data_IF_800841761804
#
_entry.id   IF_800841761804
#
_cell.length_a   1.000
_cell.length_b   1.000
_cell.length_c   1.000
_cell.angle_alpha   90.00
_cell.angle_beta   90.00
_cell.angle_gamma   90.00
#
_symmetry.space_group_name_H-M   'P 1'
#
loop_
_entity.id
_entity.type
_entity.pdbx_description
1 polymer ?
#
# COMPACT_ATOMS: atom_id res chain seq x y z
N UNK A 1 -46.87 6.78 4.36
CA UNK A 1 -45.28 7.77 5.23
C UNK A 1 -45.05 6.92 6.26
N UNK A 2 -44.19 5.52 5.74
CA UNK A 2 -43.45 5.17 6.67
C UNK A 2 -42.11 3.93 6.65
N UNK A 3 -41.46 4.84 5.58
CA UNK A 3 -39.74 4.38 5.80
C UNK A 3 -39.00 5.35 6.57
N UNK A 4 -38.99 6.62 6.62
CA UNK A 4 -38.24 7.43 7.20
C UNK A 4 -38.44 7.03 9.22
N UNK A 5 -39.09 6.58 9.55
CA UNK A 5 -39.24 5.79 10.93
C UNK A 5 -38.06 5.19 11.41
N UNK A 6 -38.23 3.82 10.32
CA UNK A 6 -37.83 2.96 10.44
C UNK A 6 -35.64 2.84 10.53
N UNK A 7 -35.69 4.15 9.62
CA UNK A 7 -33.73 4.60 9.49
C UNK A 7 -33.60 5.03 10.93
N UNK A 8 -33.98 5.60 11.91
CA UNK A 8 -33.79 6.12 12.86
C UNK A 8 -33.33 5.22 14.18
N UNK A 9 -34.63 4.17 14.06
CA UNK A 9 -34.35 3.49 15.66
C UNK A 9 -33.14 2.61 15.07
N UNK A 10 -32.78 2.02 14.04
CA UNK A 10 -31.68 1.34 13.82
C UNK A 10 -30.43 2.11 14.37
N UNK A 11 -29.98 3.36 14.33
CA UNK A 11 -28.60 3.74 14.96
C UNK A 11 -29.16 4.14 16.43
N UNK A 12 -30.34 4.19 16.85
CA UNK A 12 -30.43 4.07 18.72
C UNK A 12 -30.00 3.16 18.99
N UNK A 13 -30.26 1.71 18.30
CA UNK A 13 -30.16 0.35 19.01
C UNK A 13 -28.71 -0.01 19.07
N UNK A 14 -28.05 0.33 18.17
CA UNK A 14 -26.87 0.15 18.07
C UNK A 14 -25.94 0.73 18.79
N UNK A 15 -26.21 2.34 19.65
CA UNK A 15 -25.51 3.11 20.37
C UNK A 15 -25.80 2.96 22.01
N UNK A 16 -27.16 1.80 21.93
CA UNK A 16 -27.79 1.80 23.17
C UNK A 16 -27.33 0.66 23.78
N UNK A 17 -27.16 -0.77 22.72
CA UNK A 17 -26.55 -2.24 23.42
C UNK A 17 -25.18 -2.08 24.02
N UNK A 18 -24.60 -0.91 23.40
CA UNK A 18 -22.79 -0.87 23.74
C UNK A 18 -23.05 -0.24 24.99
N UNK A 19 -24.02 0.45 25.86
CA UNK A 19 -23.72 1.14 27.13
C UNK A 19 -24.22 -0.06 28.24
N UNK A 20 -24.45 -1.45 28.13
CA UNK A 20 -25.62 -2.02 28.53
C UNK A 20 -25.36 -3.54 28.58
N UNK A 21 -23.72 -3.40 29.11
CA UNK A 21 -23.23 -4.88 29.58
C UNK A 21 -23.15 -4.42 30.94
N UNK A 22 -23.42 -4.99 31.37
CA UNK A 22 -23.08 -5.44 33.34
C UNK A 22 -21.89 -5.89 33.88
N UNK A 23 -21.25 -5.53 33.75
CA UNK A 23 -19.24 -6.02 34.42
C UNK A 23 -19.60 -5.87 35.84
N UNK A 24 -19.97 -7.41 36.11
CA UNK A 24 -19.14 -7.86 37.54
C UNK A 24 -18.11 -9.13 37.71
N UNK A 25 -17.32 -9.39 37.13
CA UNK A 25 -16.18 -10.29 36.97
C UNK A 25 -15.74 -10.59 38.45
N UNK A 26 -16.29 -11.77 39.23
CA UNK A 26 -15.77 -12.10 40.71
C UNK A 26 -14.08 -12.41 40.87
N UNK A 27 -13.15 -12.28 41.83
CA UNK A 27 -12.07 -11.29 41.90
C UNK A 27 -10.88 -12.74 41.17
N UNK A 28 -11.43 -13.82 40.88
CA UNK A 28 -10.68 -14.96 39.82
C UNK A 28 -10.66 -14.63 38.10
N UNK A 29 -11.29 -13.80 37.96
CA UNK A 29 -11.33 -13.07 36.65
C UNK A 29 -10.10 -11.83 36.23
N UNK A 30 -10.07 -11.42 37.47
CA UNK A 30 -9.39 -10.10 37.55
C UNK A 30 -7.56 -10.53 37.08
N UNK A 31 -7.21 -11.53 37.51
CA UNK A 31 -5.97 -12.37 37.57
C UNK A 31 -5.49 -12.51 35.86
N UNK A 32 -6.31 -13.54 35.60
CA UNK A 32 -6.53 -14.01 34.48
C UNK A 32 -6.38 -12.82 33.11
N UNK A 33 -7.32 -11.80 33.78
CA UNK A 33 -7.33 -10.40 32.48
C UNK A 33 -6.26 -9.66 32.66
N UNK A 34 -5.59 -9.51 33.62
CA UNK A 34 -4.13 -8.90 34.00
C UNK A 34 -3.41 -9.45 33.05
N UNK A 35 -2.78 -10.80 33.15
CA UNK A 35 -2.09 -11.63 32.74
C UNK A 35 -2.00 -11.34 31.07
N UNK A 36 -3.55 -12.45 30.76
CA UNK A 36 -3.72 -11.80 29.02
C UNK A 36 -3.42 -10.56 28.73
N UNK A 37 -4.08 -9.66 29.23
CA UNK A 37 -3.51 -8.11 28.40
C UNK A 37 -2.14 -7.26 28.27
N UNK A 38 -1.32 -7.71 28.97
CA UNK A 38 -0.14 -7.89 28.93
C UNK A 38 0.28 -8.11 28.00
N UNK A 39 0.12 -9.43 27.81
CA UNK A 39 0.74 -10.49 26.61
C UNK A 39 0.08 -10.41 25.49
N UNK A 40 -0.90 -9.95 25.43
CA UNK A 40 -2.28 -9.12 24.37
C UNK A 40 -1.71 -8.57 23.43
N UNK A 41 -1.13 -7.14 24.83
CA UNK A 41 -0.98 -5.79 24.17
C UNK A 41 0.77 -5.78 23.51
N UNK A 42 1.55 -6.33 24.15
CA UNK A 42 2.87 -7.44 23.32
C UNK A 42 3.13 -7.74 22.42
N UNK A 43 2.05 -8.55 21.90
CA UNK A 43 1.88 -9.07 20.75
C UNK A 43 0.76 -8.13 19.65
N UNK A 44 -0.01 -7.50 20.36
CA UNK A 44 -0.64 -6.36 19.42
C UNK A 44 0.30 -5.34 18.68
N UNK A 45 0.92 -4.64 19.82
CA UNK A 45 2.12 -3.64 19.69
C UNK A 45 3.33 -4.74 18.74
N UNK A 46 3.92 -5.60 18.41
CA UNK A 46 4.77 -6.50 18.00
C UNK A 46 4.20 -6.51 16.42
N UNK A 47 3.14 -6.96 16.22
CA UNK A 47 2.32 -6.92 14.69
C UNK A 47 2.18 -5.68 14.05
N UNK A 48 1.69 -4.92 15.15
CA UNK A 48 1.16 -3.42 14.46
C UNK A 48 2.39 -2.93 13.79
N UNK A 49 4.21 -2.63 14.74
CA UNK A 49 4.87 -2.44 14.44
C UNK A 49 5.50 -2.79 12.88
N UNK A 50 5.52 -4.62 13.10
CA UNK A 50 5.78 -4.90 11.83
C UNK A 50 4.94 -4.42 10.88
N UNK A 51 3.42 -4.49 10.85
CA UNK A 51 2.90 -3.68 9.40
C UNK A 51 3.02 -2.07 8.99
N UNK A 52 3.48 -1.70 10.29
CA UNK A 52 3.69 -0.16 10.53
C UNK A 52 5.11 0.11 9.30
N UNK A 53 5.87 -0.75 9.72
CA UNK A 53 7.32 -0.99 9.04
C UNK A 53 7.24 -1.30 7.82
N UNK A 54 6.10 -2.25 7.42
CA UNK A 54 5.58 -2.76 5.99
C UNK A 54 5.43 -1.39 4.97
N UNK A 55 4.68 -1.00 5.63
CA UNK A 55 3.32 0.32 5.11
C UNK A 55 4.47 1.49 5.23
N UNK A 56 5.40 1.16 5.96
CA UNK A 56 6.32 2.91 5.69
C UNK A 56 7.46 2.14 4.50
N UNK A 57 8.09 0.94 4.26
CA UNK A 57 8.62 0.45 3.08
C UNK A 57 7.91 0.70 2.29
N UNK A 58 6.44 0.55 1.60
CA UNK A 58 5.75 0.18 0.59
C UNK A 58 5.78 1.94 0.55
N UNK A 59 5.23 2.88 1.03
CA UNK A 59 5.22 4.03 0.69
C UNK A 59 6.25 4.81 0.19
N UNK A 60 7.94 4.71 0.98
CA UNK A 60 8.87 4.72 0.45
C UNK A 60 9.30 4.16 -1.01
N UNK A 61 8.99 3.28 -1.09
CA UNK A 61 9.51 2.52 -2.84
C UNK A 61 8.46 3.40 -3.44
N UNK A 62 7.14 3.41 -3.31
CA UNK A 62 6.59 4.37 -4.57
C UNK A 62 6.88 5.78 -4.27
N UNK A 63 7.47 6.30 -3.12
CA UNK A 63 7.85 7.80 -3.65
C UNK A 63 9.05 7.94 -4.23
N UNK A 64 10.04 6.47 -4.31
CA UNK A 64 11.28 6.25 -5.28
C UNK A 64 10.93 5.80 -6.65
N UNK A 65 9.75 5.62 -6.71
CA UNK A 65 9.07 4.76 -8.29
C UNK A 65 8.27 6.04 -8.91
N UNK A 66 8.09 6.84 -8.01
CA UNK A 66 7.62 8.22 -9.09
C UNK A 66 8.13 9.34 -8.84
N UNK A 67 9.39 9.50 -8.31
CA UNK A 67 10.79 10.31 -8.63
C UNK A 67 11.67 10.14 -9.46
N UNK A 68 12.27 8.32 -9.35
CA UNK A 68 12.29 7.99 -10.86
C UNK A 68 11.27 7.95 -12.17
N UNK A 69 9.95 8.05 -11.86
CA UNK A 69 9.36 8.46 -13.40
C UNK A 69 9.75 10.06 -13.50
N UNK A 70 9.63 10.91 -12.95
CA UNK A 70 10.10 12.34 -13.06
C UNK A 70 11.75 12.32 -13.38
N UNK A 71 12.89 11.32 -13.07
CA UNK A 71 14.06 12.01 -13.21
C UNK A 71 14.14 11.28 -15.30
N UNK A 72 12.95 10.09 -14.88
CA UNK A 72 13.08 9.47 -16.55
C UNK A 72 12.67 10.78 -17.10
N UNK A 73 12.23 11.43 -17.02
CA UNK A 73 11.02 12.61 -17.79
C UNK A 73 11.94 13.86 -18.34
N UNK A 74 13.21 14.15 -16.93
CA UNK A 74 14.00 14.74 -17.08
C UNK A 74 14.72 14.61 -18.21
N UNK A 75 15.60 13.21 -18.42
CA UNK A 75 16.36 12.76 -18.96
C UNK A 75 15.65 12.98 -20.66
N UNK A 76 14.27 12.13 -20.72
CA UNK A 76 14.06 12.29 -21.88
C UNK A 76 13.85 13.61 -22.82
N UNK A 77 13.35 14.63 -21.97
CA UNK A 77 14.02 16.26 -22.25
C UNK A 77 15.41 16.58 -22.51
N UNK A 78 16.12 15.88 -21.44
CA UNK A 78 18.02 16.52 -22.18
C UNK A 78 18.31 15.96 -23.42
N UNK A 79 17.72 14.79 -23.69
CA UNK A 79 17.79 13.86 -24.85
C UNK A 79 17.18 14.75 -26.07
N UNK A 80 15.86 15.10 -25.71
CA UNK A 80 15.43 15.85 -27.01
C UNK A 80 15.90 17.32 -27.12
N UNK A 81 16.32 17.85 -26.39
CA UNK A 81 17.12 19.22 -26.55
C UNK A 81 18.51 18.74 -26.86
N UNK A 82 19.11 18.14 -27.54
CA UNK A 82 20.67 17.31 -27.65
C UNK A 82 21.37 17.97 -27.18
N UNK A 83 21.57 17.85 -26.06
CA UNK A 83 22.38 17.88 -24.55
C UNK A 83 22.65 16.75 -24.14
N UNK A 84 22.24 15.46 -24.39
CA UNK A 84 23.15 14.12 -24.29
C UNK A 84 24.34 13.81 -24.52
N UNK A 85 24.93 14.79 -25.75
CA UNK A 85 25.96 14.22 -26.16
C UNK A 85 27.19 15.43 -25.54
N UNK A 86 26.32 16.11 -24.91
CA UNK A 86 27.42 16.95 -24.05
C UNK A 86 27.71 16.66 -22.53
N UNK A 87 26.74 15.88 -22.16
CA UNK A 87 26.45 15.67 -20.77
C UNK A 87 26.71 14.45 -20.27
N UNK A 88 27.95 14.46 -19.76
CA UNK A 88 28.70 13.18 -18.52
C UNK A 88 27.68 12.83 -17.61
N UNK A 89 28.02 11.02 -17.90
CA UNK A 89 27.12 10.56 -16.96
C UNK A 89 27.03 11.13 -15.18
N UNK A 90 28.63 11.65 -14.88
CA UNK A 90 28.95 11.85 -13.86
C UNK A 90 27.89 13.48 -13.69
N UNK A 91 27.79 14.39 -14.67
CA UNK A 91 26.75 15.58 -14.92
C UNK A 91 25.28 15.19 -14.39
N UNK A 92 24.65 13.90 -15.25
CA UNK A 92 23.59 13.32 -15.26
C UNK A 92 22.78 13.37 -13.86
N UNK A 93 24.06 12.38 -13.08
CA UNK A 93 23.50 11.66 -11.63
C UNK A 93 23.47 12.91 -10.90
N UNK A 94 24.38 13.83 -10.68
CA UNK A 94 24.87 14.38 -10.24
C UNK A 94 23.31 15.58 -10.46
N UNK A 95 22.97 16.21 -11.57
CA UNK A 95 21.02 16.62 -11.70
C UNK A 95 20.39 15.72 -11.04
N UNK A 96 20.05 15.11 -11.40
CA UNK A 96 19.73 13.80 -11.17
C UNK A 96 19.12 13.89 -9.49
N UNK A 97 20.23 13.33 -9.14
CA UNK A 97 20.61 13.81 -7.11
C UNK A 97 19.75 15.35 -6.55
N UNK A 98 19.94 16.46 -7.34
CA UNK A 98 19.61 17.41 -7.39
C UNK A 98 17.61 18.04 -7.53
N UNK A 99 17.30 17.18 -8.33
CA UNK A 99 15.99 17.03 -8.89
C UNK A 99 15.00 15.76 -7.61
N UNK A 100 15.99 14.90 -7.39
CA UNK A 100 15.27 14.22 -6.24
C UNK A 100 15.37 14.32 -5.15
N UNK A 101 14.33 14.00 -4.39
CA UNK A 101 14.83 14.30 -2.69
C UNK A 101 14.92 12.71 -2.04
N UNK A 102 14.19 11.53 -2.47
CA UNK A 102 14.51 10.25 -2.24
C UNK A 102 15.58 9.57 -2.59
N UNK A 103 15.64 9.44 -3.72
CA UNK A 103 16.57 8.79 -4.57
C UNK A 103 17.76 9.89 -4.86
N UNK A 104 18.25 11.15 -3.76
CA UNK A 104 19.38 11.64 -3.95
C UNK A 104 20.70 11.04 -3.72
N UNK A 105 19.86 10.20 -2.51
CA UNK A 105 21.31 9.21 -1.93
C UNK A 105 21.75 8.28 -2.29
N UNK A 106 20.95 7.51 -3.38
CA UNK A 106 21.16 6.65 -4.16
C UNK A 106 21.85 6.92 -6.07
N UNK A 107 21.39 7.97 -6.23
CA UNK A 107 22.55 8.66 -6.97
C UNK A 107 23.70 8.93 -6.67
N UNK A 108 23.98 10.04 -6.01
CA UNK A 108 25.27 10.28 -5.27
C UNK A 108 26.17 8.57 -4.71
N UNK A 109 25.08 8.02 -4.34
CA UNK A 109 25.86 6.33 -4.40
C UNK A 109 26.51 5.52 -5.37
N UNK A 110 25.67 5.79 -6.31
CA UNK A 110 25.83 5.14 -7.71
C UNK A 110 27.27 6.29 -8.21
N UNK A 111 26.87 7.45 -8.67
CA UNK A 111 27.99 8.11 -8.92
C UNK A 111 29.52 8.22 -8.62
N UNK A 112 29.14 7.94 -6.84
CA UNK A 112 30.79 7.74 -6.17
C UNK A 112 31.10 6.53 -6.80
N UNK A 113 30.36 5.64 -6.77
CA UNK A 113 30.98 4.24 -7.24
C UNK A 113 31.72 3.90 -8.47
N UNK A 114 30.80 4.93 -9.74
CA UNK A 114 31.48 4.26 -10.80
C UNK A 114 32.51 5.35 -11.04
N UNK A 115 33.18 6.49 -10.45
CA UNK A 115 33.89 6.72 -10.37
C UNK A 115 35.32 5.85 -9.87
N UNK A 116 34.88 5.39 -9.35
CA UNK A 116 36.10 4.01 -8.30
C UNK A 116 35.65 3.32 -9.99
N UNK A 117 35.22 2.93 -10.58
CA UNK A 117 34.80 1.90 -11.89
C UNK A 117 34.31 0.79 -11.10
N UNK A 118 33.72 0.63 -9.89
CA UNK A 118 32.59 -0.49 -9.21
C UNK A 118 31.67 -0.09 -9.97
N UNK A 119 31.36 -0.98 -11.55
CA UNK A 119 29.67 -0.36 -12.22
C UNK A 119 28.79 -1.45 -11.52
N UNK A 120 29.44 -2.91 -11.05
CA UNK A 120 28.60 -3.97 -10.63
C UNK A 120 27.30 -3.92 -9.17
N UNK A 121 28.50 -2.68 -8.66
CA UNK A 121 28.23 -2.41 -7.06
C UNK A 121 27.21 -0.74 -7.19
N UNK A 122 27.59 -0.30 -8.39
CA UNK A 122 26.46 1.10 -8.92
C UNK A 122 25.40 0.09 -9.30
N UNK A 123 25.69 -0.76 -10.14
CA UNK A 123 23.52 -1.77 -10.55
C UNK A 123 23.34 -2.08 -9.01
N UNK A 124 23.72 -2.85 -8.09
CA UNK A 124 23.59 -3.35 -6.70
C UNK A 124 23.01 -2.13 -5.85
N UNK A 125 23.53 -0.78 -5.68
CA UNK A 125 22.92 0.48 -5.07
C UNK A 125 21.65 0.44 -5.53
N UNK A 126 21.84 0.65 -6.98
CA UNK A 126 19.94 0.76 -7.47
C UNK A 126 18.72 -0.47 -7.45
N UNK A 127 19.42 -1.63 -7.29
CA UNK A 127 18.48 -2.93 -7.34
C UNK A 127 18.05 -2.66 -5.54
N UNK A 128 19.18 -2.78 -4.77
CA UNK A 128 18.84 -2.36 -3.29
C UNK A 128 17.44 -1.32 -3.07
N UNK A 129 17.42 -0.64 -3.46
CA UNK A 129 16.33 0.80 -3.54
C UNK A 129 14.88 0.47 -4.03
N UNK A 130 14.92 -0.25 -5.24
CA UNK A 130 13.97 -0.85 -6.04
C UNK A 130 13.56 -2.19 -5.74
N UNK A 131 14.04 -3.02 -5.26
CA UNK A 131 13.83 -4.33 -5.17
C UNK A 131 13.26 -5.35 -6.50
N UNK A 132 13.41 -4.89 -7.66
CA UNK A 132 12.66 -5.11 -8.95
C UNK A 132 13.87 -5.31 -10.31
N UNK A 133 13.41 -6.25 -11.09
CA UNK A 133 14.10 -6.44 -12.04
C UNK A 133 14.81 -5.14 -13.14
N UNK A 134 13.89 -4.54 -13.64
CA UNK A 134 14.19 -2.92 -14.13
C UNK A 134 14.65 -2.77 -13.10
N UNK A 135 15.22 -2.71 -11.94
CA UNK A 135 15.92 -1.37 -12.00
C UNK A 135 17.81 -1.79 -11.88
N UNK A 136 17.76 -3.02 -12.31
CA UNK A 136 18.62 -3.13 -12.83
C UNK A 136 19.20 -2.74 -14.04
N UNK A 137 18.46 -2.98 -15.37
CA UNK A 137 18.35 -2.61 -16.39
C UNK A 137 18.28 -0.73 -16.67
N UNK A 138 17.72 -0.24 -15.78
CA UNK A 138 17.80 1.11 -15.40
C UNK A 138 19.24 1.78 -15.01
N UNK A 139 19.52 0.97 -13.96
CA UNK A 139 20.92 1.44 -13.51
C UNK A 139 22.48 1.11 -15.04
N UNK A 140 21.68 0.21 -15.51
CA UNK A 140 22.64 -0.23 -16.67
C UNK A 140 22.69 0.88 -17.77
N UNK A 141 21.43 1.37 -18.14
CA UNK A 141 21.34 3.02 -18.71
C UNK A 141 22.10 3.95 -18.32
N UNK A 142 22.56 4.36 -17.01
CA UNK A 142 22.61 5.18 -16.64
C UNK A 142 24.74 5.18 -16.07
N UNK A 143 24.84 3.65 -16.10
CA UNK A 143 26.33 3.47 -16.07
C UNK A 143 26.86 3.20 -17.96
N UNK A 144 25.85 2.82 -18.99
CA UNK A 144 26.42 3.76 -19.98
C UNK A 144 25.93 4.12 -20.93
N UNK A 145 25.38 5.50 -20.13
CA UNK A 145 24.79 6.94 -20.73
C UNK A 145 25.56 7.11 -22.26
N UNK A 146 26.96 7.34 -21.61
CA UNK A 146 27.81 7.78 -22.79
C UNK A 146 28.43 6.90 -23.92
N UNK A 147 27.70 6.26 -23.52
CA UNK A 147 28.27 4.81 -25.21
C UNK A 147 26.77 4.81 -25.53
N UNK A 148 25.39 5.31 -25.41
CA UNK A 148 24.26 4.15 -26.08
C UNK A 148 23.35 5.78 -27.06
N UNK A 149 23.32 5.07 -28.28
CA UNK A 149 23.12 6.21 -29.07
C UNK A 149 21.46 6.77 -28.81
N UNK A 150 21.32 8.13 -29.21
CA UNK A 150 20.10 9.03 -28.49
C UNK A 150 19.35 8.24 -29.00
N UNK A 151 19.08 8.10 -30.02
CA UNK A 151 17.93 7.07 -30.49
C UNK A 151 17.27 5.79 -29.47
N UNK A 152 18.55 5.31 -29.41
CA UNK A 152 18.32 3.89 -28.91
C UNK A 152 18.11 4.59 -26.87
N UNK A 153 18.60 5.30 -26.71
CA UNK A 153 18.36 5.96 -25.41
C UNK A 153 17.13 6.18 -24.91
N UNK A 154 16.33 7.51 -26.11
CA UNK A 154 14.92 7.73 -25.86
C UNK A 154 14.30 6.51 -25.88
N UNK A 155 14.42 5.47 -26.83
CA UNK A 155 13.24 4.01 -26.83
C UNK A 155 13.11 3.55 -25.46
N UNK A 156 14.83 3.50 -24.81
CA UNK A 156 14.51 2.62 -23.79
C UNK A 156 14.18 3.23 -22.38
N UNK A 157 14.61 4.96 -22.40
CA UNK A 157 13.83 5.52 -21.25
C UNK A 157 12.20 5.91 -21.40
N UNK A 158 11.55 5.91 -22.50
CA UNK A 158 9.90 5.34 -22.89
C UNK A 158 9.68 4.30 -22.27
N UNK A 159 10.05 3.09 -22.58
CA UNK A 159 9.89 1.90 -22.53
C UNK A 159 9.44 2.01 -20.89
N UNK A 160 11.21 2.70 -20.25
CA UNK A 160 10.85 2.15 -18.56
C UNK A 160 9.86 2.95 -17.90
N UNK A 161 9.57 4.65 -18.61
CA UNK A 161 8.39 5.11 -18.47
C UNK A 161 7.23 4.69 -18.31
N UNK A 162 6.71 3.67 -19.37
CA UNK A 162 5.48 2.75 -19.72
C UNK A 162 5.26 2.40 -19.13
N UNK A 163 6.31 1.23 -18.66
CA UNK A 163 6.44 -0.20 -17.32
C UNK A 163 6.13 1.13 -16.21
N UNK A 164 6.76 1.61 -15.71
CA UNK A 164 6.16 2.34 -14.44
C UNK A 164 4.85 2.84 -14.61
N UNK A 165 4.66 3.50 -15.68
CA UNK A 165 3.03 3.58 -15.79
C UNK A 165 1.95 2.96 -15.93
N UNK A 166 2.18 1.49 -16.22
CA UNK A 166 1.61 1.00 -16.27
C UNK A 166 1.35 -0.24 -14.96
N UNK A 167 2.71 -0.24 -14.41
CA UNK A 167 2.24 -0.77 -13.00
C UNK A 167 1.91 0.40 -12.45
N UNK A 168 1.71 1.50 -12.09
CA UNK A 168 1.18 2.32 -11.47
C UNK A 168 -0.75 1.93 -11.84
N UNK A 169 -0.95 2.43 -12.92
CA UNK A 169 -2.12 2.43 -13.17
C UNK A 169 -3.24 0.69 -13.15
N UNK A 170 -1.85 -0.48 -12.63
CA UNK A 170 -2.56 -1.90 -12.25
C UNK A 170 -2.63 -1.38 -10.68
N UNK A 171 -1.70 -0.96 -10.16
CA UNK A 171 -1.92 -0.78 -8.21
C UNK A 171 -3.32 -0.14 -8.26
N UNK A 172 -3.56 1.21 -8.76
CA UNK A 172 -4.67 2.12 -8.38
C UNK A 172 -5.80 1.48 -9.19
N UNK A 173 -6.24 0.56 -9.98
CA UNK A 173 -6.99 -0.15 -10.49
C UNK A 173 -7.39 -1.28 -9.66
N UNK A 174 -6.32 -2.23 -9.01
CA UNK A 174 -6.79 -2.77 -7.67
C UNK A 174 -7.17 -2.44 -6.13
N UNK A 175 -6.53 -1.02 -6.42
CA UNK A 175 -7.53 0.00 -4.91
C UNK A 175 -8.79 0.01 -5.36
N UNK A 176 -8.91 0.50 -6.85
CA UNK A 176 -10.25 0.88 -7.15
C UNK A 176 -11.27 -0.25 -6.99
N UNK A 177 -10.76 -0.92 -7.01
CA UNK A 177 -11.66 -2.56 -6.96
C UNK A 177 -11.89 -2.72 -5.47
N UNK A 178 -10.80 -2.76 -4.92
CA UNK A 178 -11.09 -2.39 -3.35
C UNK A 178 -11.74 -2.30 -2.58
N UNK A 179 -12.23 -0.73 -2.91
CA UNK A 179 -12.89 0.04 -2.58
C UNK A 179 -14.45 -0.20 -3.69
N UNK A 180 -14.76 0.02 -4.25
CA UNK A 180 -15.74 -0.54 -4.66
C UNK A 180 -16.44 -1.78 -3.85
N UNK A 181 -15.40 -2.88 -3.63
CA UNK A 181 -16.00 -4.35 -2.82
C UNK A 181 -16.46 -3.29 -1.43
N UNK A 182 -15.99 -2.54 -0.77
CA UNK A 182 -15.98 -2.20 0.55
C UNK A 182 -16.98 -1.56 0.89
N UNK A 183 -17.46 -0.74 -0.13
CA UNK A 183 -19.07 0.17 -0.51
C UNK A 183 -20.05 -0.87 -0.82
N UNK A 184 -19.90 -1.60 -1.12
CA UNK A 184 -21.32 -3.36 -1.55
C UNK A 184 -21.01 -4.00 0.25
N UNK A 185 -20.09 -4.20 1.07
CA UNK A 185 -20.05 -4.76 2.14
C UNK A 185 -20.92 -4.18 3.32
N UNK A 186 -21.54 -2.84 3.53
CA UNK A 186 -22.65 -2.82 4.44
C UNK A 186 -23.97 -2.90 3.63
N UNK A 187 -23.95 -2.57 2.57
CA UNK A 187 -25.67 -3.16 1.79
C UNK A 187 -25.50 -4.76 2.44
N UNK A 188 -24.60 -5.57 1.88
CA UNK A 188 -24.62 -7.01 1.97
C UNK A 188 -24.45 -7.47 3.74
N UNK A 189 -23.96 -6.96 4.08
CA UNK A 189 -24.02 -6.80 5.82
C UNK A 189 -25.91 -6.91 6.24
N UNK A 190 -26.30 -5.62 5.62
CA UNK A 190 -27.52 -5.02 6.23
C UNK A 190 -28.48 -6.27 5.50
N UNK A 191 -28.47 -6.92 4.64
CA UNK A 191 -29.66 -8.03 4.17
C UNK A 191 -28.70 -9.11 5.20
N UNK A 192 -27.78 -9.64 5.25
CA UNK A 192 -27.70 -10.58 6.05
C UNK A 192 -28.20 -10.42 7.52
N UNK A 193 -28.06 -9.29 8.06
CA UNK A 193 -29.03 -8.97 9.92
C UNK A 193 -30.36 -9.60 9.32
N UNK A 194 -30.76 -8.62 7.96
CA UNK A 194 -32.40 -8.91 8.20
C UNK A 194 -32.61 -10.28 8.09
N UNK A 195 -32.20 -11.48 7.30
CA UNK A 195 -32.15 -12.71 6.77
C UNK A 195 -31.96 -13.28 8.39
N UNK A 196 -30.72 -12.89 9.09
CA UNK A 196 -30.71 -13.72 10.77
C UNK A 196 -31.96 -13.55 11.16
N UNK A 197 -32.47 -12.05 11.35
CA UNK A 197 -33.67 -11.86 12.60
C UNK A 197 -34.95 -12.85 11.62
N UNK A 198 -34.90 -12.77 10.25
CA UNK A 198 -35.95 -13.80 10.25
C UNK A 198 -35.88 -15.49 10.37
N UNK A 199 -34.73 -15.68 10.33
CA UNK A 199 -33.93 -17.10 10.48
C UNK A 199 -34.35 -17.40 12.07
N UNK A 200 -34.42 -16.64 12.89
CA UNK A 200 -34.18 -16.06 14.70
C UNK A 200 -35.46 -15.99 14.68
N UNK A 201 -36.53 -15.29 14.33
CA UNK A 201 -38.34 -15.65 14.68
C UNK A 201 -39.30 -17.25 13.70
N UNK A 202 -38.66 -17.61 13.10
CA UNK A 202 -38.66 -18.99 12.35
C UNK A 202 -38.50 -19.98 13.58
N UNK A 203 -36.89 -19.53 14.06
CA UNK A 203 -37.10 -20.77 14.77
C UNK A 203 -37.43 -20.60 16.39
N UNK A 204 -37.64 -19.49 17.10
CA UNK A 204 -38.73 -19.10 17.44
C UNK A 204 -40.18 -19.85 17.53
N UNK A 205 -40.77 -19.59 16.44
CA UNK A 205 -42.34 -19.84 16.63
C UNK A 205 -42.30 -21.29 16.61
N UNK A 206 -41.30 -22.22 15.83
CA UNK A 206 -40.83 -23.73 15.75
C UNK A 206 -40.65 -24.05 17.30
N UNK A 207 -39.60 -23.38 18.03
CA UNK A 207 -39.57 -23.90 19.60
C UNK A 207 -41.03 -23.43 20.69
N UNK A 208 -41.57 -22.49 20.24
CA UNK A 208 -42.94 -21.75 20.78
C UNK A 208 -43.90 -22.84 20.17
N UNK A 209 -44.03 -24.02 19.42
CA UNK A 209 -44.73 -24.56 18.79
C UNK A 209 -44.90 -25.84 19.52
N UNK A 210 -43.50 -26.29 19.61
CA UNK A 210 -42.95 -27.70 19.94
C UNK A 210 -42.92 -27.03 21.51
N UNK A 211 -42.71 -26.36 22.61
CA UNK A 211 -42.89 -25.70 23.81
C UNK A 211 -44.43 -25.91 24.00
N UNK A 212 -45.45 -25.38 23.43
CA UNK A 212 -47.12 -25.34 23.19
C UNK A 212 -47.85 -26.78 23.16
N UNK A 213 -47.00 -27.53 22.30
CA UNK A 213 -47.48 -28.85 22.04
C UNK A 213 -47.18 -29.72 23.03
N UNK A 214 -46.92 -30.04 24.38
CA UNK A 214 -47.57 -30.70 25.01
C UNK A 214 -47.98 -30.35 25.95
N UNK A 215 -49.34 -29.80 26.00
CA UNK A 215 -51.17 -30.42 26.55
C UNK A 215 -52.40 -30.57 25.36
#
# INVERSE_FOLDING_TARGET
MSVFVLGLGGVLFWTGWWLRIPAKPGRLADVGHQAGSYVRKRFLKSRIRRLTEVAVHAQKKRMCERELTECLSYIRHVIAMGRDCRMSRDLLLEELAEVSDSLQGVFRDMAHRLRISEAGLAEEVFYRTFEEDYARDVAKLFIEWEHIAPTELLSTVEAYRDLLREKHKTAQKKRDEWVSDLVYFPVVANAMIVLLNFIYIAYFIQQRELLTGIY
#
